data_IF_453295506205
#
_entry.id   IF_453295506205
#
_cell.length_a   1.000
_cell.length_b   1.000
_cell.length_c   1.000
_cell.angle_alpha   90.00
_cell.angle_beta   90.00
_cell.angle_gamma   90.00
#
_symmetry.space_group_name_H-M   'P 1'
#
loop_
_entity.id
_entity.type
_entity.pdbx_description
1 polymer ?
#
# COMPACT_ATOMS: atom_id res chain seq x y z
N UNK A 1 -2.79 -50.31 3.46
CA UNK A 1 -1.32 -49.91 3.97
C UNK A 1 -0.97 -48.61 3.10
N UNK A 2 -0.89 -47.10 3.67
CA UNK A 2 0.50 -46.19 3.33
C UNK A 2 -0.07 -45.51 1.84
N UNK A 3 -0.62 -44.14 1.27
CA UNK A 3 -0.58 -43.33 1.80
C UNK A 3 -0.39 -42.28 0.46
N UNK A 4 -1.78 -41.22 1.34
CA UNK A 4 -1.24 -40.20 1.01
C UNK A 4 -0.62 -38.80 -0.07
N UNK A 5 -1.61 -37.77 0.32
CA UNK A 5 -1.03 -36.72 -1.03
C UNK A 5 -1.36 -36.50 -2.15
N UNK A 6 -1.76 -36.17 -2.71
CA UNK A 6 -1.03 -34.64 -3.27
C UNK A 6 -2.24 -33.41 -3.65
N UNK A 7 -2.80 -33.07 -3.12
CA UNK A 7 -3.61 -31.43 -3.26
C UNK A 7 -2.98 -30.52 -3.46
N UNK A 8 -2.81 -29.69 -4.57
CA UNK A 8 -2.23 -28.33 -4.85
C UNK A 8 -2.48 -27.76 -6.20
N UNK A 9 -3.69 -27.38 -6.73
CA UNK A 9 -3.93 -26.27 -7.88
C UNK A 9 -4.06 -25.28 -8.07
N UNK A 10 -2.71 -24.44 -6.66
CA UNK A 10 -2.94 -23.16 -6.41
C UNK A 10 -2.43 -22.23 -7.84
N UNK A 11 -4.19 -21.87 -8.67
CA UNK A 11 -4.21 -20.68 -9.67
C UNK A 11 -4.00 -18.91 -8.91
N UNK A 12 -3.05 -18.24 -8.90
CA UNK A 12 -2.61 -17.57 -8.58
C UNK A 12 -3.20 -16.65 -10.20
N UNK A 13 -4.41 -15.82 -9.91
CA UNK A 13 -4.87 -14.82 -10.33
C UNK A 13 -4.21 -13.85 -10.37
N UNK A 14 -3.25 -13.19 -11.19
CA UNK A 14 -2.67 -11.80 -11.03
C UNK A 14 -3.20 -11.47 -12.07
N UNK A 15 -4.27 -10.08 -11.78
CA UNK A 15 -4.95 -9.03 -12.57
C UNK A 15 -5.00 -7.86 -11.81
N UNK A 16 -3.85 -7.01 -11.16
CA UNK A 16 -3.84 -5.66 -10.93
C UNK A 16 -4.25 -5.16 -12.13
N UNK A 17 -5.48 -4.40 -11.86
CA UNK A 17 -5.85 -3.60 -12.48
C UNK A 17 -5.03 -1.98 -12.48
N UNK A 18 -4.54 -1.72 -13.39
CA UNK A 18 -3.80 -0.59 -13.48
C UNK A 18 -4.86 0.82 -14.26
N UNK A 19 -5.62 1.38 -12.78
CA UNK A 19 -6.38 2.56 -13.18
C UNK A 19 -5.99 3.73 -12.06
N UNK A 20 -5.24 4.93 -12.64
CA UNK A 20 -4.99 6.02 -11.69
C UNK A 20 -5.60 7.01 -13.06
N UNK A 21 -5.94 7.67 -12.72
CA UNK A 21 -6.40 8.70 -13.87
C UNK A 21 -5.51 10.08 -13.00
N UNK A 22 -4.37 10.80 -13.97
CA UNK A 22 -3.84 12.07 -13.13
C UNK A 22 -4.73 13.27 -12.53
N UNK A 23 -5.14 13.44 -11.12
CA UNK A 23 -5.74 14.39 -11.30
C UNK A 23 -5.74 14.56 -9.78
N UNK A 24 -4.56 15.53 -9.17
CA UNK A 24 -4.55 16.04 -7.64
C UNK A 24 -4.20 14.96 -6.80
N UNK A 25 -3.66 14.44 -6.60
CA UNK A 25 -3.24 14.13 -5.34
C UNK A 25 -4.48 13.49 -4.38
N UNK A 26 -5.50 12.81 -4.40
CA UNK A 26 -6.57 12.34 -3.66
C UNK A 26 -5.83 11.50 -2.71
N UNK A 27 -6.80 11.10 -1.54
CA UNK A 27 -6.44 10.49 0.03
C UNK A 27 -6.41 9.04 -1.02
N UNK A 28 -7.13 9.11 -1.69
CA UNK A 28 -6.93 7.63 -2.97
C UNK A 28 -5.67 7.37 -3.37
N UNK A 29 -5.76 8.68 -4.40
CA UNK A 29 -4.07 8.46 -5.19
C UNK A 29 -3.03 7.80 -4.19
N UNK A 30 -2.87 8.51 -2.84
CA UNK A 30 -1.69 8.62 -1.91
C UNK A 30 -2.06 7.57 -1.47
N UNK A 31 -2.99 6.20 -0.90
CA UNK A 31 -3.17 5.50 -0.53
C UNK A 31 -2.50 4.35 -1.52
N UNK A 32 -2.84 4.34 -3.20
CA UNK A 32 -2.68 3.62 -4.04
C UNK A 32 -1.30 3.67 -4.24
N UNK A 33 -0.19 4.93 -4.56
CA UNK A 33 1.00 5.22 -4.29
C UNK A 33 2.15 4.62 -3.28
N UNK A 34 1.20 4.51 -2.30
CA UNK A 34 1.74 4.02 -0.58
C UNK A 34 1.45 2.73 -1.24
N UNK A 35 0.68 1.77 -1.49
CA UNK A 35 0.52 0.45 -2.10
C UNK A 35 1.64 -0.25 -3.65
N UNK A 36 1.52 0.53 -4.03
CA UNK A 36 2.52 0.52 -5.50
C UNK A 36 4.17 0.44 -4.93
N UNK A 37 4.34 1.36 -3.62
CA UNK A 37 5.51 1.03 -3.40
C UNK A 37 5.51 0.22 -2.56
N UNK A 38 4.88 -1.45 -2.16
CA UNK A 38 4.55 -2.26 -1.12
C UNK A 38 4.35 -1.92 0.54
N UNK A 39 3.68 -1.01 0.71
CA UNK A 39 2.77 -0.79 1.90
C UNK A 39 1.35 -1.42 1.95
N UNK A 40 1.12 -2.02 3.02
CA UNK A 40 -0.46 -2.86 3.10
C UNK A 40 -1.11 -1.71 3.87
N UNK A 41 -2.48 -1.65 4.03
CA UNK A 41 -3.08 -1.40 4.87
C UNK A 41 -3.34 0.09 5.38
N UNK A 42 -2.88 0.55 4.63
CA UNK A 42 -2.71 2.32 4.23
C UNK A 42 -3.72 3.11 4.83
N UNK A 43 -3.63 3.32 6.12
CA UNK A 43 -5.25 4.74 7.18
C UNK A 43 -4.50 5.49 7.60
N UNK A 44 -5.46 6.48 8.45
CA UNK A 44 -5.51 7.61 8.87
C UNK A 44 -4.63 8.75 8.17
N UNK A 45 -5.10 8.43 7.18
CA UNK A 45 -4.76 9.84 5.94
C UNK A 45 -5.30 11.13 6.57
N UNK A 46 -3.99 12.11 7.11
CA UNK A 46 -4.45 13.51 7.22
C UNK A 46 -3.12 14.16 6.39
N UNK A 47 -3.81 15.18 6.16
CA UNK A 47 -3.25 16.61 5.49
C UNK A 47 -2.99 17.41 6.91
N UNK A 48 -1.69 17.65 6.63
CA UNK A 48 -0.80 18.73 8.13
C UNK A 48 0.04 19.65 7.24
N UNK A 49 0.20 21.13 8.44
CA UNK A 49 1.04 21.79 7.27
C UNK A 49 2.03 21.37 6.50
N UNK A 50 3.14 20.13 7.23
CA UNK A 50 4.05 19.79 6.83
C UNK A 50 4.03 18.61 5.85
N UNK A 51 2.80 18.22 5.45
CA UNK A 51 2.81 16.98 4.09
C UNK A 51 1.11 16.00 4.68
N UNK A 52 1.16 15.23 3.76
CA UNK A 52 0.33 14.30 4.18
C UNK A 52 0.61 13.33 5.00
N UNK A 53 -0.02 13.07 6.60
CA UNK A 53 0.37 11.87 7.01
C UNK A 53 -0.32 10.54 6.67
N UNK A 54 -0.03 9.44 6.65
CA UNK A 54 -0.69 8.03 6.35
C UNK A 54 0.16 7.31 7.27
N UNK A 55 -0.93 6.38 8.38
CA UNK A 55 -0.09 5.10 8.56
C UNK A 55 -0.04 3.86 7.31
N UNK A 56 0.63 2.84 7.82
CA UNK A 56 0.73 1.88 6.29
C UNK A 56 1.30 0.67 7.27
N UNK A 57 0.87 -0.62 6.81
CA UNK A 57 2.28 -1.76 7.28
C UNK A 57 3.18 -1.83 6.35
N UNK A 58 4.15 -2.17 6.24
CA UNK A 58 5.60 -2.76 5.87
C UNK A 58 6.28 -3.62 6.58
N UNK A 59 6.29 -5.07 5.24
CA UNK A 59 6.44 -6.41 6.06
C UNK A 59 6.01 -6.82 7.21
N UNK A 60 4.85 -6.05 7.50
CA UNK A 60 3.96 -6.67 8.85
C UNK A 60 4.13 -5.89 9.96
N UNK A 61 4.87 -4.92 9.59
CA UNK A 61 5.28 -3.92 11.06
C UNK A 61 4.47 -2.48 10.41
N UNK A 62 3.56 -1.79 11.33
CA UNK A 62 2.99 -0.65 11.30
C UNK A 62 3.93 0.26 11.49
N UNK A 63 4.04 1.02 10.11
CA UNK A 63 5.02 2.16 9.72
C UNK A 63 3.98 3.94 9.71
N UNK A 64 4.75 4.68 10.04
CA UNK A 64 4.10 5.84 9.64
C UNK A 64 4.40 6.64 8.64
N UNK A 65 4.14 7.00 7.52
CA UNK A 65 4.16 7.87 6.31
C UNK A 65 4.25 9.11 6.28
N UNK A 66 5.01 10.09 5.94
CA UNK A 66 4.82 11.26 5.94
C UNK A 66 4.81 11.71 4.53
N UNK A 67 3.89 12.09 3.62
CA UNK A 67 3.53 12.34 2.43
C UNK A 67 4.08 14.17 1.96
N UNK A 68 5.66 14.70 1.59
CA UNK A 68 5.39 15.83 1.52
C UNK A 68 4.31 16.60 0.23
N UNK A 69 4.53 17.92 0.29
CA UNK A 69 3.74 18.22 -1.04
C UNK A 69 4.35 18.29 -2.11
N UNK A 70 5.70 17.74 -2.87
CA UNK A 70 6.04 16.83 -4.27
C UNK A 70 5.34 16.00 -4.25
N UNK A 71 4.74 14.76 -3.40
CA UNK A 71 4.48 13.74 -3.31
C UNK A 71 5.21 12.88 -3.21
N UNK A 72 6.15 13.06 -2.68
CA UNK A 72 7.42 12.30 -1.42
C UNK A 72 7.46 11.42 -0.59
N UNK A 73 7.49 10.40 -0.35
CA UNK A 73 6.97 8.99 0.63
C UNK A 73 8.02 9.00 1.36
N UNK A 74 7.89 9.71 3.01
CA UNK A 74 9.11 9.61 4.18
C UNK A 74 8.53 8.86 4.96
N UNK A 75 9.12 7.98 5.47
CA UNK A 75 9.18 6.77 6.57
C UNK A 75 9.51 8.21 7.87
N UNK A 76 8.61 8.02 8.66
CA UNK A 76 8.60 8.44 10.09
C UNK A 76 9.41 7.43 11.07
N UNK A 77 9.69 7.10 11.36
CA UNK A 77 10.28 5.99 12.37
C UNK A 77 10.36 6.80 14.25
#
# INVERSE_FOLDING_TARGET
MRTSTIYRASLFVALVAGFSPARALTQEELVAKIQAAGYSQVKDVKSTAEGTTAKAVKDGKPVTLVVDSSGQIKERN
#
